data_IF_367619969861
#
_entry.id   IF_367619969861
#
_cell.length_a   1.000
_cell.length_b   1.000
_cell.length_c   1.000
_cell.angle_alpha   90.00
_cell.angle_beta   90.00
_cell.angle_gamma   90.00
#
_symmetry.space_group_name_H-M   'P 1'
#
loop_
_entity.id
_entity.type
_entity.pdbx_description
1 polymer ?
#
# COMPACT_ATOMS: atom_id res chain seq x y z
N UNK A 1 9.04 16.20 -12.68
CA UNK A 1 8.02 16.28 -12.15
C UNK A 1 6.84 15.19 -11.42
N UNK A 2 7.81 15.36 -10.17
CA UNK A 2 7.03 14.29 -9.39
C UNK A 2 5.62 14.43 -9.04
N UNK A 3 5.37 13.44 -9.33
CA UNK A 3 3.62 13.46 -9.24
C UNK A 3 3.27 12.33 -8.37
N UNK A 4 2.31 12.44 -7.49
CA UNK A 4 2.07 11.53 -6.15
C UNK A 4 1.03 10.85 -6.51
N UNK A 5 0.85 10.90 -8.23
CA UNK A 5 -0.25 10.35 -8.33
C UNK A 5 -0.23 8.77 -8.74
N UNK A 6 -1.00 7.97 -8.26
CA UNK A 6 -0.66 6.08 -8.72
C UNK A 6 -1.93 5.89 -9.68
N UNK A 7 -1.56 4.91 -10.23
CA UNK A 7 -2.66 4.22 -11.23
C UNK A 7 -3.06 3.39 -10.74
N UNK A 8 -4.59 2.94 -11.00
CA UNK A 8 -5.15 1.79 -9.72
C UNK A 8 -4.31 0.58 -10.07
N UNK A 9 -3.53 0.20 -10.68
CA UNK A 9 -2.95 -1.11 -10.64
C UNK A 9 -1.92 -0.80 -9.92
N UNK A 10 -1.35 0.34 -9.31
CA UNK A 10 0.11 0.01 -9.55
C UNK A 10 -0.91 0.23 -7.24
N UNK A 11 -1.86 0.85 -7.16
CA UNK A 11 -2.15 0.82 -5.85
C UNK A 11 -2.16 -0.81 -5.61
N UNK A 12 -3.18 -1.77 -6.65
CA UNK A 12 -3.70 -2.69 -6.48
C UNK A 12 -2.66 -3.56 -5.76
N UNK A 13 -1.04 -3.32 -7.02
CA UNK A 13 -0.05 -4.24 -6.78
C UNK A 13 0.56 -3.75 -5.22
N UNK A 14 0.51 -2.60 -4.85
CA UNK A 14 1.14 -1.88 -3.54
C UNK A 14 0.44 -2.79 -2.48
N UNK A 15 -1.04 -2.84 -2.20
CA UNK A 15 -1.78 -3.22 -1.28
C UNK A 15 -1.38 -4.55 -1.49
N UNK A 16 -1.28 -5.79 -2.44
CA UNK A 16 -0.77 -6.82 -2.36
C UNK A 16 0.66 -7.03 -1.66
N UNK A 17 1.54 -6.17 -2.22
CA UNK A 17 2.91 -6.41 -1.89
C UNK A 17 2.84 -6.37 -0.17
N UNK A 18 2.34 -5.08 0.50
CA UNK A 18 1.80 -5.33 1.82
C UNK A 18 1.53 -6.35 2.46
N UNK A 19 0.46 -6.97 1.70
CA UNK A 19 0.10 -8.33 2.33
C UNK A 19 1.04 -9.53 2.33
N UNK A 20 1.79 -9.63 1.26
CA UNK A 20 2.65 -10.52 1.41
C UNK A 20 3.82 -10.00 2.16
N UNK A 21 4.02 -9.01 2.50
CA UNK A 21 5.43 -9.02 3.52
C UNK A 21 4.83 -9.55 4.62
N UNK A 22 3.50 -8.95 5.53
CA UNK A 22 2.58 -9.27 6.39
C UNK A 22 2.93 -10.53 6.58
N UNK A 23 2.54 -11.45 5.63
CA UNK A 23 2.63 -13.06 5.55
C UNK A 23 3.77 -13.55 5.94
N UNK A 24 4.71 -12.86 5.84
CA UNK A 24 5.56 -13.53 5.42
C UNK A 24 6.67 -12.74 7.22
N UNK A 25 5.99 -12.14 7.94
CA UNK A 25 6.12 -12.13 9.43
C UNK A 25 6.70 -10.52 9.53
N UNK A 26 6.26 -9.92 8.08
CA UNK A 26 6.94 -8.13 8.40
C UNK A 26 5.59 -7.27 9.62
N UNK A 27 6.45 -6.62 10.17
CA UNK A 27 5.34 -5.58 10.71
C UNK A 27 4.57 -4.89 9.90
N UNK A 28 3.72 -4.74 10.06
CA UNK A 28 2.71 -3.83 9.14
C UNK A 28 3.12 -2.31 8.76
N UNK A 29 3.84 -1.83 9.52
CA UNK A 29 4.45 -0.60 9.11
C UNK A 29 5.48 -0.91 8.62
N UNK A 30 5.92 -1.54 9.14
CA UNK A 30 7.30 -1.87 7.79
C UNK A 30 7.72 -2.11 6.46
N UNK A 31 6.31 -2.88 6.40
CA UNK A 31 6.01 -3.14 5.14
C UNK A 31 5.55 -2.19 4.54
N UNK A 32 4.23 -1.10 5.26
CA UNK A 32 4.29 -0.11 4.07
C UNK A 32 5.38 0.81 3.76
N UNK A 33 6.38 0.87 4.63
CA UNK A 33 8.02 1.51 4.63
C UNK A 33 8.16 1.31 3.08
N UNK A 34 8.71 -0.41 3.28
CA UNK A 34 8.88 -0.77 2.06
C UNK A 34 8.41 -0.83 0.76
N UNK A 35 6.71 -0.27 0.75
CA UNK A 35 6.52 -0.17 -0.58
C UNK A 35 6.91 1.65 -0.66
N UNK A 36 7.10 2.21 0.03
CA UNK A 36 7.29 3.81 -0.43
C UNK A 36 6.11 4.46 -0.11
N UNK A 37 4.95 4.21 1.00
CA UNK A 37 4.24 5.15 0.84
C UNK A 37 3.86 5.65 2.04
N UNK A 38 3.08 6.33 2.80
CA UNK A 38 3.28 6.92 4.11
C UNK A 38 1.78 6.04 4.59
N UNK A 39 1.40 5.66 6.06
CA UNK A 39 0.13 5.06 6.34
C UNK A 39 -0.69 5.22 5.89
N UNK A 40 -1.12 7.00 5.94
CA UNK A 40 -2.39 7.58 6.03
C UNK A 40 -2.34 6.99 4.34
N UNK A 41 -1.68 7.02 3.56
CA UNK A 41 -1.67 6.60 2.21
C UNK A 41 -2.09 5.44 1.96
N UNK A 42 -1.74 4.30 2.19
CA UNK A 42 -1.90 3.02 2.34
C UNK A 42 -3.06 2.97 2.98
N UNK A 43 -3.37 3.72 4.44
CA UNK A 43 -5.35 2.96 5.12
C UNK A 43 -6.38 3.83 4.60
N UNK A 44 -5.35 4.66 3.37
CA UNK A 44 -7.06 5.10 2.38
C UNK A 44 -7.02 4.52 1.34
N UNK A 45 -6.33 3.83 0.45
CA UNK A 45 -6.32 3.19 -0.47
C UNK A 45 -6.85 2.02 0.05
N UNK A 46 -6.52 1.47 1.10
CA UNK A 46 -7.08 -0.26 1.30
C UNK A 46 -8.74 0.29 1.29
N UNK A 47 -9.38 1.23 2.29
CA UNK A 47 -10.46 1.84 2.59
C UNK A 47 -10.89 1.99 1.38
N UNK A 48 -10.75 2.54 0.42
CA UNK A 48 -11.31 2.63 -1.06
C UNK A 48 -11.43 1.47 -1.36
N UNK A 49 -10.23 0.72 -1.10
CA UNK A 49 -10.72 -0.63 -2.24
C UNK A 49 -11.40 -1.50 -1.33
N UNK A 50 -11.68 -1.50 -0.95
CA UNK A 50 -12.75 -1.99 0.52
C UNK A 50 -13.79 -1.61 -0.08
N UNK A 51 -14.56 -0.51 0.45
CA UNK A 51 -15.49 0.03 -0.05
C UNK A 51 -16.17 0.09 -1.57
N UNK A 52 -14.62 -0.32 -2.36
CA UNK A 52 -15.23 -0.51 -4.20
C UNK A 52 -15.42 -1.63 -4.80
#
# INVERSE_FOLDING_TARGET
MARKRYKPEEIVAKLRQVDVLVSQGQGMTEAIRQIGVSEVTYYRWRFKSLAG
#
